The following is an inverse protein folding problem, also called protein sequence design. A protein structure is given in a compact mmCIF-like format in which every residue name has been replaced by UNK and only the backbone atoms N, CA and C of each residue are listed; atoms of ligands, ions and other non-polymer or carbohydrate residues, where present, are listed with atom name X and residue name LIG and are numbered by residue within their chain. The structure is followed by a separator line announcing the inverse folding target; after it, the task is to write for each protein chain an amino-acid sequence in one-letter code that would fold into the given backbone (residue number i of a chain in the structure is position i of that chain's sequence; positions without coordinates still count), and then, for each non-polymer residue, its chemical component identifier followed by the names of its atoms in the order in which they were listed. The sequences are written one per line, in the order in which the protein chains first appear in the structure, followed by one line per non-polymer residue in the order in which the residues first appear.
data_IF_001296119903
#
_entry.id   IF_001296119903
#
_cell.length_a   1.000
_cell.length_b   1.000
_cell.length_c   1.000
_cell.angle_alpha   90.00
_cell.angle_beta   90.00
_cell.angle_gamma   90.00
#
_symmetry.space_group_name_H-M   'P 1'
#
loop_
_entity.id
_entity.type
_entity.pdbx_description
1 polymer ?
#
# COMPACT_ATOMS: atom_id res chain seq x y z
N UNK A 1 -16.17 -6.50 -9.34
CA UNK A 1 -14.48 -6.96 -10.18
C UNK A 1 -14.67 -8.19 -9.66
N UNK A 2 -15.17 -9.45 -11.39
CA UNK A 2 -14.74 -10.72 -11.01
C UNK A 2 -13.46 -11.19 -11.51
N UNK A 3 -12.50 -10.53 -11.75
CA UNK A 3 -11.34 -10.99 -12.62
C UNK A 3 -10.23 -11.98 -10.81
N UNK A 4 -10.26 -13.51 -10.89
CA UNK A 4 -9.73 -14.01 -9.96
C UNK A 4 -7.99 -13.15 -9.99
N UNK A 5 -7.46 -12.44 -10.94
CA UNK A 5 -6.10 -12.32 -10.77
C UNK A 5 -6.14 -10.60 -10.13
N UNK A 6 -7.07 -9.83 -9.70
CA UNK A 6 -7.30 -8.99 -8.93
C UNK A 6 -7.01 -9.31 -7.49
N UNK A 7 -7.51 -10.53 -6.84
CA UNK A 7 -7.69 -11.14 -6.14
C UNK A 7 -6.34 -11.67 -5.45
N UNK A 8 -5.45 -12.58 -6.74
CA UNK A 8 -4.53 -13.43 -6.48
C UNK A 8 -2.92 -12.71 -6.37
N UNK A 9 -2.20 -12.20 -5.00
CA UNK A 9 -0.94 -11.05 -5.27
C UNK A 9 -0.46 -11.55 -6.64
N UNK A 10 -0.28 -12.84 -7.16
CA UNK A 10 0.84 -12.84 -8.13
C UNK A 10 0.19 -12.18 -9.70
N UNK A 11 -0.89 -12.20 -9.43
CA UNK A 11 -2.25 -11.53 -10.51
C UNK A 11 -1.44 -10.08 -10.89
N UNK A 12 -0.64 -9.13 -10.11
CA UNK A 12 -0.64 -8.00 -10.02
C UNK A 12 0.09 -7.24 -11.93
N UNK A 13 0.74 -8.25 -11.63
CA UNK A 13 1.55 -7.91 -13.31
C UNK A 13 0.90 -7.84 -14.63
N UNK A 14 -0.38 -8.64 -14.30
CA UNK A 14 -0.84 -9.22 -15.61
C UNK A 14 -1.94 -7.67 -15.80
N UNK A 15 -1.93 -6.64 -14.59
CA UNK A 15 -2.84 -5.45 -14.85
C UNK A 15 -2.50 -4.86 -15.62
N UNK A 16 -1.08 -4.55 -15.78
CA UNK A 16 -0.55 -3.31 -16.26
C UNK A 16 -0.68 -3.16 -17.56
N UNK A 17 -0.79 -4.00 -18.76
CA UNK A 17 -1.37 -3.88 -20.05
C UNK A 17 -2.95 -4.59 -20.53
N UNK A 18 -3.27 -4.35 -19.44
CA UNK A 18 -5.11 -5.01 -19.82
C UNK A 18 -6.00 -3.67 -19.46
N UNK A 19 -6.23 -3.23 -20.71
CA UNK A 19 -7.45 -2.08 -20.87
C UNK A 19 -8.54 -2.17 -19.82
N UNK A 20 -8.58 -3.73 -19.58
CA UNK A 20 -10.26 -4.05 -18.95
C UNK A 20 -10.52 -3.55 -17.98
N UNK A 21 -8.84 -3.06 -16.87
CA UNK A 21 -8.89 -2.48 -15.47
C UNK A 21 -7.67 -1.74 -15.19
N UNK A 22 -7.42 -1.08 -16.04
CA UNK A 22 -6.46 -0.20 -16.35
C UNK A 22 -7.04 0.48 -17.44
N UNK A 23 -6.39 1.83 -16.41
CA UNK A 23 -6.85 3.14 -18.10
C UNK A 23 -5.64 3.05 -18.85
N UNK A 24 -4.58 2.93 -18.94
CA UNK A 24 -3.32 2.91 -19.22
C UNK A 24 -2.74 4.39 -20.29
N UNK A 25 -2.38 4.84 -18.93
CA UNK A 25 -2.09 6.48 -19.02
C UNK A 25 -0.53 6.46 -19.44
N UNK A 26 -0.38 7.27 -19.76
CA UNK A 26 1.33 7.73 -20.17
C UNK A 26 1.54 9.01 -19.78
N UNK A 27 2.76 9.56 -19.52
CA UNK A 27 3.38 11.08 -18.99
C UNK A 27 3.24 11.21 -20.84
N UNK A 28 3.59 12.74 -20.73
CA UNK A 28 3.76 12.93 -22.21
C UNK A 28 5.46 12.66 -22.45
N UNK A 29 5.83 13.24 -23.39
CA UNK A 29 7.26 12.92 -23.64
C UNK A 29 8.19 13.60 -22.84
N UNK A 30 9.51 13.77 -22.30
CA UNK A 30 10.26 14.41 -21.49
C UNK A 30 11.20 14.39 -22.66
N UNK A 31 11.21 15.74 -23.43
CA UNK A 31 12.72 16.08 -24.02
C UNK A 31 14.38 15.55 -23.29
N UNK A 32 14.78 16.32 -22.11
CA UNK A 32 15.49 16.26 -20.97
C UNK A 32 15.71 14.79 -20.74
N UNK A 33 14.47 13.49 -20.83
CA UNK A 33 14.65 12.34 -20.23
C UNK A 33 14.31 11.50 -21.70
N UNK A 34 15.55 11.94 -22.99
CA UNK A 34 15.72 11.08 -24.11
C UNK A 34 14.09 11.13 -24.72
N UNK A 35 13.27 11.78 -24.91
CA UNK A 35 11.91 11.56 -24.92
C UNK A 35 10.99 10.70 -25.01
N UNK A 36 11.51 9.58 -23.80
CA UNK A 36 10.30 8.87 -23.24
C UNK A 36 9.02 9.21 -22.74
N UNK A 37 7.95 8.11 -22.96
CA UNK A 37 7.42 8.49 -21.81
C UNK A 37 7.27 7.34 -21.24
N UNK A 38 6.67 7.18 -19.86
CA UNK A 38 6.61 6.19 -18.43
C UNK A 38 5.04 6.22 -18.27
N UNK A 39 5.01 4.71 -17.78
CA UNK A 39 3.48 4.41 -17.94
C UNK A 39 3.27 4.52 -16.69
N UNK A 40 1.85 5.19 -16.55
CA UNK A 40 1.29 5.65 -15.14
C UNK A 40 0.07 4.58 -15.08
N UNK A 41 0.44 3.30 -14.36
CA UNK A 41 -0.90 2.10 -14.01
C UNK A 41 -2.07 2.90 -13.17
N UNK A 42 -3.16 2.92 -13.73
CA UNK A 42 -4.23 3.41 -12.67
C UNK A 42 -5.31 2.07 -12.85
N UNK A 43 -6.17 2.04 -11.80
CA UNK A 43 -7.03 1.17 -11.57
C UNK A 43 -8.69 1.42 -12.19
N UNK A 44 -8.94 1.21 -12.80
CA UNK A 44 -10.22 1.26 -13.69
C UNK A 44 -10.71 0.69 -13.11
N UNK A 45 -11.10 0.03 -11.89
CA UNK A 45 -12.08 -1.34 -11.36
C UNK A 45 -12.83 -0.71 -9.63
N UNK A 46 -13.63 -0.95 -9.78
CA UNK A 46 -14.27 -1.26 -7.77
C UNK A 46 -12.53 -1.36 -7.04
N UNK A 47 -11.90 -0.12 -6.39
CA UNK A 47 -10.93 -0.21 -5.83
C UNK A 47 -10.21 0.41 -6.19
N UNK A 48 -10.34 1.03 -7.42
CA UNK A 48 -9.36 1.71 -8.10
C UNK A 48 -7.83 1.24 -8.22
N UNK A 49 -7.08 1.83 -7.68
CA UNK A 49 -5.39 1.44 -7.48
C UNK A 49 -5.11 0.31 -7.39
N UNK A 50 -5.98 0.08 -5.73
CA UNK A 50 -5.71 -0.43 -4.79
C UNK A 50 -5.69 -2.03 -5.07
N UNK A 51 -7.11 -2.27 -6.36
CA UNK A 51 -6.80 -3.32 -6.95
C UNK A 51 -6.08 -3.93 -7.83
N UNK A 52 -4.80 -3.25 -8.27
CA UNK A 52 -4.02 -3.82 -8.98
C UNK A 52 -2.83 -3.00 -8.43
N UNK A 53 -2.34 -2.69 -7.68
CA UNK A 53 -0.77 -2.35 -7.84
C UNK A 53 -0.16 -3.29 -6.60
N UNK A 54 1.29 -3.36 -6.59
CA UNK A 54 1.82 -4.33 -5.81
C UNK A 54 1.89 -4.48 -4.02
N UNK A 55 0.35 -4.17 -3.75
CA UNK A 55 0.13 -4.17 -2.27
C UNK A 55 1.27 -3.92 -1.03
N UNK A 56 2.76 -3.17 -1.55
CA UNK A 56 3.44 -2.81 -0.79
C UNK A 56 2.88 -1.62 0.23
N UNK A 57 2.39 -1.74 1.53
CA UNK A 57 2.55 -1.33 2.63
C UNK A 57 3.21 -0.16 3.82
N UNK A 58 3.23 0.96 3.16
CA UNK A 58 4.40 1.78 3.94
C UNK A 58 3.68 3.08 3.65
N UNK A 59 3.64 3.78 5.43
CA UNK A 59 3.15 5.21 5.38
C UNK A 59 4.01 6.56 5.02
N UNK A 60 3.49 7.66 5.12
CA UNK A 60 4.70 8.51 5.08
C UNK A 60 5.82 8.39 6.22
N UNK A 61 6.93 8.97 5.82
CA UNK A 61 7.63 9.41 7.43
C UNK A 61 6.97 10.61 7.70
N UNK A 62 7.51 10.59 9.29
CA UNK A 62 6.48 11.11 10.81
C UNK A 62 6.83 13.11 10.41
N UNK A 63 7.94 13.05 9.32
CA UNK A 63 8.46 14.41 9.20
C UNK A 63 7.67 14.99 8.01
N UNK A 64 7.22 14.49 6.99
CA UNK A 64 6.44 14.44 6.37
C UNK A 64 5.63 15.06 6.31
N UNK A 65 4.49 14.54 7.41
CA UNK A 65 3.28 14.76 8.17
C UNK A 65 3.31 16.65 8.97
N UNK A 66 4.56 16.52 9.67
CA UNK A 66 5.02 17.27 10.44
C UNK A 66 5.27 18.76 9.52
N UNK A 67 6.10 18.62 8.15
CA UNK A 67 6.14 19.95 7.63
C UNK A 67 4.90 20.19 7.38
N UNK A 68 4.27 19.29 6.71
CA UNK A 68 2.82 20.07 6.48
C UNK A 68 1.88 20.53 7.72
N UNK A 69 2.14 20.50 8.74
CA UNK A 69 1.71 21.29 9.93
C UNK A 69 2.38 22.37 9.78
N UNK A 70 4.03 22.18 10.10
CA UNK A 70 4.62 23.85 10.02
C UNK A 70 3.96 24.76 8.59
N UNK A 71 3.28 23.88 7.38
CA UNK A 71 3.21 25.05 6.49
C UNK A 71 1.75 25.30 6.76
N UNK A 72 1.19 25.53 7.75
CA UNK A 72 -0.53 25.90 8.38
C UNK A 72 -1.21 24.59 8.58
N UNK A 73 -1.06 23.59 8.10
CA UNK A 73 -2.02 22.64 8.08
C UNK A 73 -2.49 21.89 9.06
N UNK A 74 -2.61 22.97 9.96
CA UNK A 74 -3.07 22.66 11.82
C UNK A 74 -3.90 21.51 11.47
N UNK A 75 -3.58 19.98 12.72
CA UNK A 75 -4.47 18.48 12.67
C UNK A 75 -3.73 17.91 11.56
N UNK A 76 -2.43 18.56 10.96
CA UNK A 76 -1.84 17.02 9.80
C UNK A 76 -0.60 16.87 10.68
N UNK A 77 -0.18 17.11 11.28
CA UNK A 77 1.25 16.53 12.46
C UNK A 77 1.33 14.87 12.52
N UNK A 78 2.19 14.23 12.20
CA UNK A 78 2.45 12.55 12.77
C UNK A 78 1.50 12.41 13.63
N UNK A 79 1.46 12.66 14.95
CA UNK A 79 0.23 13.00 15.90
C UNK A 79 -0.86 12.74 16.28
N UNK A 80 -1.20 13.77 14.85
CA UNK A 80 -2.40 14.01 14.82
C UNK A 80 -3.53 12.83 13.69
N UNK A 81 -2.52 12.09 12.76
CA UNK A 81 -2.57 11.43 11.69
C UNK A 81 -2.60 9.73 12.13
N UNK A 82 -1.57 9.61 12.81
CA UNK A 82 -1.48 8.09 13.42
C UNK A 82 -2.62 7.60 13.79
N UNK A 83 -3.75 7.98 14.54
CA UNK A 83 -4.68 7.22 15.18
C UNK A 83 -5.82 6.94 13.55
N UNK A 84 -5.64 7.77 12.93
CA UNK A 84 -6.27 7.58 11.71
C UNK A 84 -5.84 6.51 10.90
N UNK A 85 -4.57 6.56 10.96
CA UNK A 85 -3.21 4.81 10.50
C UNK A 85 -3.95 3.90 11.53
N UNK A 86 -3.92 3.49 12.59
CA UNK A 86 -4.13 2.81 13.29
C UNK A 86 -5.71 2.44 13.41
N UNK A 87 -6.96 3.44 13.26
CA UNK A 87 -8.33 2.62 12.77
C UNK A 87 -8.51 2.09 11.73
N UNK A 88 -7.67 2.58 10.73
CA UNK A 88 -7.83 1.86 9.47
C UNK A 88 -6.98 0.31 9.32
N UNK A 89 -6.23 0.25 9.83
CA UNK A 89 -4.97 -0.91 9.83
C UNK A 89 -5.94 -2.29 10.67
N UNK A 90 -5.77 -3.43 10.22
CA UNK A 90 -5.57 -4.61 10.77
C UNK A 90 -4.27 -5.35 10.75
N UNK A 91 -3.85 -5.08 11.18
CA UNK A 91 -2.27 -5.50 11.96
C UNK A 91 -2.31 -7.10 12.02
N UNK A 92 -1.42 -7.93 10.81
CA UNK A 92 -1.15 -9.22 11.69
C UNK A 92 -0.33 -9.64 12.93
N UNK A 93 0.45 -8.69 13.11
CA UNK A 93 1.67 -8.63 14.44
C UNK A 93 0.56 -8.43 15.50
N UNK A 94 -0.58 -7.66 15.61
CA UNK A 94 -1.21 -7.31 16.63
C UNK A 94 -1.63 -5.69 16.93
N UNK A 95 -1.43 -5.09 17.94
CA UNK A 95 -1.94 -4.15 18.22
C UNK A 95 -0.66 -3.72 19.03
N UNK A 96 -0.67 -1.89 18.64
CA UNK A 96 0.76 -1.29 19.74
C UNK A 96 0.58 -0.08 19.62
N UNK A 97 1.74 0.60 19.71
CA UNK A 97 2.07 2.29 19.49
C UNK A 97 1.14 2.59 18.24
N UNK A 98 2.16 1.79 17.45
CA UNK A 98 1.92 1.93 15.86
C UNK A 98 0.64 1.80 15.28
N UNK A 99 0.56 0.21 15.84
CA UNK A 99 -0.10 -0.27 14.65
C UNK A 99 -1.44 -0.66 15.75
N UNK A 100 -2.92 -0.94 14.42
CA UNK A 100 -4.07 -1.34 14.70
C UNK A 100 -4.60 -2.49 14.46
N UNK A 101 -5.66 -3.19 15.44
CA UNK A 101 -6.51 -3.96 14.76
C UNK A 101 -7.72 -3.63 14.50
N UNK A 102 -8.79 -4.97 13.67
CA UNK A 102 -9.67 -4.75 13.33
C UNK A 102 -10.35 -3.95 12.64
N UNK A 103 -8.94 -2.94 11.98
CA UNK A 103 -9.45 -2.16 10.86
C UNK A 103 -10.11 -2.66 9.54
N UNK A 104 -10.79 -1.86 8.67
CA UNK A 104 -10.77 -2.35 6.97
C UNK A 104 -9.91 -3.17 5.99
N UNK A 105 -8.74 -2.53 6.63
CA UNK A 105 -7.17 -2.67 5.75
C UNK A 105 -6.61 -3.35 6.28
N UNK A 106 -6.41 -4.67 5.66
CA UNK A 106 -5.60 -5.76 6.50
C UNK A 106 -4.07 -5.79 5.96
N UNK A 107 -3.25 -5.92 6.93
CA UNK A 107 -1.75 -5.65 6.75
C UNK A 107 -0.91 -7.04 7.21
N UNK A 108 -0.30 -7.88 6.13
CA UNK A 108 0.58 -8.75 6.69
C UNK A 108 1.65 -8.88 6.09
N UNK A 109 3.20 -9.71 6.88
CA UNK A 109 3.94 -10.16 6.63
C UNK A 109 4.03 -11.01 5.43
N UNK A 110 5.08 -10.58 4.33
CA UNK A 110 5.22 -11.51 3.20
C UNK A 110 5.44 -12.96 3.59
N UNK A 111 4.36 -14.20 3.23
CA UNK A 111 4.29 -15.27 3.34
C UNK A 111 5.92 -16.35 3.22
N UNK A 112 6.45 -15.61 2.76
CA UNK A 112 8.01 -16.48 1.55
C UNK A 112 8.99 -15.20 1.11
N UNK A 113 9.83 -15.93 2.49
CA UNK A 113 10.73 -15.19 2.35
C UNK A 113 12.02 -15.67 1.29
N UNK A 114 12.35 -15.26 0.10
CA UNK A 114 13.50 -15.89 -1.14
C UNK A 114 14.87 -15.31 0.02
N UNK A 115 15.62 -16.79 -0.30
CA UNK A 115 17.17 -16.82 0.59
C UNK A 115 18.03 -15.56 -0.11
N UNK A 116 17.82 -15.04 -1.26
CA UNK A 116 18.31 -13.79 -1.91
C UNK A 116 18.08 -12.46 -1.28
N UNK A 117 16.91 -12.31 -0.45
CA UNK A 117 16.52 -11.02 0.03
C UNK A 117 17.21 -11.14 1.31
N UNK A 118 16.72 -12.17 1.81
CA UNK A 118 17.28 -13.00 3.14
C UNK A 118 19.49 -12.32 3.23
N UNK A 119 19.59 -12.69 2.11
CA UNK A 119 21.55 -12.22 2.12
C UNK A 119 21.47 -10.90 1.62
N UNK A 120 20.74 -10.45 1.28
CA UNK A 120 20.37 -8.82 0.64
C UNK A 120 20.74 -8.30 1.88
N UNK A 121 19.65 -8.59 2.97
CA UNK A 121 19.24 -7.66 3.90
C UNK A 121 20.45 -8.00 5.15
N UNK A 122 21.26 -9.39 5.33
CA UNK A 122 22.27 -9.58 6.13
C UNK A 122 23.37 -9.04 5.46
N UNK A 123 23.77 -9.02 3.86
CA UNK A 123 25.14 -8.28 3.63
C UNK A 123 25.08 -6.85 3.79
N UNK A 124 23.50 -6.27 3.79
CA UNK A 124 23.23 -4.46 4.42
C UNK A 124 23.43 -4.19 5.63
N UNK A 125 23.32 -5.26 7.10
CA UNK A 125 23.41 -5.54 8.28
C UNK A 125 25.45 -5.45 8.39
N UNK A 126 25.56 -6.23 7.55
CA UNK A 126 27.10 -6.18 7.83
C UNK A 126 28.25 -5.17 7.18
N UNK A 127 27.10 -4.72 6.25
CA UNK A 127 27.94 -3.26 5.82
C UNK A 127 27.62 -1.96 6.87
N UNK A 128 27.22 -2.27 8.44
CA UNK A 128 27.17 -1.34 9.28
C UNK A 128 25.38 -0.39 8.66
N UNK A 129 24.52 -1.16 7.98
CA UNK A 129 23.18 -0.45 8.03
C UNK A 129 22.43 -1.32 8.58
N UNK A 130 21.01 -0.23 9.32
CA UNK A 130 20.11 -0.69 10.44
C UNK A 130 19.49 -2.38 9.47
N UNK A 131 19.35 -3.15 10.07
CA UNK A 131 18.12 -4.01 9.69
C UNK A 131 16.98 -3.56 10.23
N UNK A 132 15.88 -3.58 9.85
CA UNK A 132 14.09 -2.82 10.01
C UNK A 132 13.11 -4.04 9.82
N UNK A 133 12.96 -4.43 10.78
CA UNK A 133 11.81 -5.77 10.97
C UNK A 133 10.06 -5.00 10.44
N UNK A 134 10.11 -3.27 10.58
CA UNK A 134 8.99 -2.89 11.11
C UNK A 134 8.77 -1.17 10.41
N UNK A 135 8.85 -0.87 8.86
CA UNK A 135 9.06 0.32 8.28
C UNK A 135 7.38 1.15 8.51
N UNK A 136 6.79 0.72 9.49
CA UNK A 136 5.33 1.44 9.94
C UNK A 136 5.00 2.12 11.57
N UNK A 137 6.78 1.35 12.33
CA UNK A 137 7.01 1.72 13.39
C UNK A 137 7.86 3.01 13.63
N UNK A 138 8.56 2.61 15.27
CA UNK A 138 9.07 4.04 15.52
C UNK A 138 10.18 4.93 14.44
N UNK A 139 10.76 4.01 13.71
CA UNK A 139 12.14 4.27 12.80
C UNK A 139 12.11 3.23 11.32
N UNK A 140 11.68 4.28 10.60
CA UNK A 140 11.35 4.00 8.94
C UNK A 140 13.03 3.74 8.05
N UNK A 141 14.13 4.01 8.83
CA UNK A 141 15.40 3.37 8.10
C UNK A 141 15.95 2.20 8.46
N UNK A 142 16.30 1.55 7.38
CA UNK A 142 17.13 0.48 7.31
C UNK A 142 16.87 -0.30 6.31
N UNK A 143 17.20 -1.93 6.21
CA UNK A 143 16.93 -2.53 5.20
C UNK A 143 15.74 -4.19 5.96
N UNK A 144 15.15 -4.27 5.35
CA UNK A 144 13.41 -5.88 5.92
C UNK A 144 13.00 -5.67 4.56
N UNK A 145 11.87 -6.21 5.49
CA UNK A 145 10.97 -6.99 4.39
C UNK A 145 9.98 -5.97 4.34
N UNK A 146 8.76 -5.50 3.21
CA UNK A 146 7.69 -4.85 3.43
C UNK A 146 6.82 -6.01 3.91
N UNK A 147 5.64 -4.91 4.36
CA UNK A 147 4.72 -5.59 4.63
C UNK A 147 3.69 -5.38 3.77
N UNK A 148 2.38 -6.06 3.31
CA UNK A 148 1.50 -5.85 1.91
C UNK A 148 0.05 -5.92 2.43
N UNK A 149 -1.22 -5.17 2.05
CA UNK A 149 -2.25 -5.29 1.98
C UNK A 149 -2.78 -6.39 1.73
N UNK A 150 -2.99 -7.55 2.36
CA UNK A 150 -3.23 -8.71 2.22
C UNK A 150 -3.34 -9.61 3.73
N UNK A 151 -4.64 -10.55 3.41
CA UNK A 151 -5.05 -11.68 4.20
C UNK A 151 -5.68 -12.46 3.46
N UNK A 152 -5.14 -13.56 4.76
CA UNK A 152 -4.95 -15.24 4.15
C UNK A 152 -4.65 -15.31 2.39
N UNK A 153 -3.20 -14.56 2.14
CA UNK A 153 -2.95 -14.71 0.88
C UNK A 153 -4.02 -13.96 -0.13
N UNK A 154 -4.70 -13.51 0.03
CA UNK A 154 -5.47 -12.72 -0.79
C UNK A 154 -5.33 -11.13 -0.25
N UNK A 155 -5.53 -10.49 -1.81
CA UNK A 155 -5.32 -9.05 -1.83
C UNK A 155 -6.34 -8.24 -0.55
N UNK A 156 -6.16 -7.22 0.14
CA UNK A 156 -7.23 -6.14 0.17
C UNK A 156 -6.86 -4.81 -0.16
N UNK A 157 -8.02 -4.87 -1.19
CA UNK A 157 -8.35 -3.40 -1.53
C UNK A 157 -9.36 -3.00 -1.19
N UNK A 158 -9.49 -1.41 -1.39
CA UNK A 158 -10.65 -0.75 -0.82
C UNK A 158 -11.93 -1.04 -0.63
N UNK A 159 -11.59 -1.89 -1.89
CA UNK A 159 -13.17 -2.78 -2.51
C UNK A 159 -13.51 -3.70 -2.00
N UNK A 160 -12.16 -4.23 -1.34
CA UNK A 160 -12.67 -5.33 -0.30
C UNK A 160 -12.72 -5.07 1.31
N UNK A 161 -11.90 -4.01 1.36
CA UNK A 161 -11.75 -3.71 3.04
C UNK A 161 -12.89 -2.51 3.62
N UNK A 162 -13.64 -1.94 2.85
CA UNK A 162 -14.34 -0.74 2.92
C UNK A 162 -15.92 -0.48 2.18
N UNK A 163 -15.47 -0.51 0.59
CA UNK A 163 -16.82 -0.92 -0.17
C UNK A 163 -17.84 -2.23 -0.13
N UNK A 164 -16.94 -2.98 0.24
CA UNK A 164 -18.48 -4.53 0.50
C UNK A 164 -19.18 -4.61 1.41
N UNK A 165 -18.41 -4.37 2.78
CA UNK A 165 -19.21 -3.88 3.60
C UNK A 165 -20.20 -2.31 3.81
N UNK A 166 -19.56 -1.49 3.04
CA UNK A 166 -20.23 -0.29 3.17
C UNK A 166 -21.99 -0.16 2.29
N UNK A 167 -21.69 -1.50 1.11
CA UNK A 167 -22.79 -1.96 0.22
C UNK A 167 -24.21 -2.32 1.16
N UNK A 168 -24.28 -2.21 1.78
CA UNK A 168 -25.32 -2.84 2.85
C UNK A 168 -26.06 -1.83 3.55
N UNK A 169 -25.43 -0.07 3.44
CA UNK A 169 -25.83 0.70 3.95
C UNK A 169 -26.88 1.20 3.00
N UNK A 170 -28.83 2.07 3.52
CA UNK A 170 -29.36 2.42 2.66
C UNK A 170 -28.81 3.57 2.11
N UNK A 171 -27.97 4.32 2.35
CA UNK A 171 -27.61 5.93 2.11
C UNK A 171 -26.47 5.65 0.65
N UNK A 172 -26.05 4.54 0.41
CA UNK A 172 -25.18 4.49 -0.20
C UNK A 172 -25.88 3.44 -1.71
N UNK A 173 -25.33 4.82 -2.91
CA UNK A 173 -25.42 3.82 -3.82
C UNK A 173 -24.63 3.87 -4.66
N UNK A 174 -23.96 2.48 -5.29
CA UNK A 174 -23.27 2.27 -6.22
C UNK A 174 -23.73 2.18 -7.62
N UNK A 175 -23.18 3.16 -8.32
CA UNK A 175 -23.16 3.16 -10.10
C UNK A 175 -22.14 2.85 -10.31
N UNK A 176 -22.02 1.72 -11.42
CA UNK A 176 -21.39 1.29 -12.11
C UNK A 176 -21.42 1.59 -13.72
N UNK A 177 -21.00 1.56 -14.73
CA UNK A 177 -21.37 1.04 -16.16
C UNK A 177 -21.35 -0.19 -16.88
#
# INVERSE_FOLDING_TARGET
DRSPWIHIPLGYGKHFSNAAVNWLYSTAANPEGLNRRVVQPRGKVLGGSSAINGMVYIRGHKEDYNQWRQLGNTGWSYEDVLPYFRKAEDQQRGEDEYHGVGGPLAVSDPYDKHPLAEAFIDAAEAAGHPRNDDFNGADQTGFGYSQWTMRNGRRSSTAVGYLKPARKRPNLTVATE
#
